data_IF_539505321657
#
_entry.id   IF_539505321657
#
_cell.length_a   1.000
_cell.length_b   1.000
_cell.length_c   1.000
_cell.angle_alpha   90.00
_cell.angle_beta   90.00
_cell.angle_gamma   90.00
#
_symmetry.space_group_name_H-M   'P 1'
#
loop_
_entity.id
_entity.type
_entity.pdbx_description
1 polymer ?
#
# COMPACT_ATOMS: atom_id res chain seq x y z
N UNK A 1 -18.35 -22.94 -12.51
CA UNK A 1 -18.67 -23.56 -13.76
C UNK A 1 -18.64 -22.94 -14.91
N UNK A 2 -18.51 -23.13 -16.58
CA UNK A 2 -18.49 -22.30 -17.23
C UNK A 2 -19.77 -21.54 -17.57
N UNK A 3 -19.99 -20.39 -17.99
CA UNK A 3 -21.19 -19.69 -18.46
C UNK A 3 -21.74 -20.39 -20.24
N UNK A 4 -22.62 -21.10 -20.19
CA UNK A 4 -22.87 -21.83 -21.61
C UNK A 4 -23.52 -20.77 -22.33
N UNK A 5 -24.04 -19.62 -22.10
CA UNK A 5 -24.49 -18.24 -22.36
C UNK A 5 -23.75 -17.22 -22.78
N UNK A 6 -22.54 -17.55 -22.50
CA UNK A 6 -21.58 -16.23 -22.44
C UNK A 6 -21.37 -15.69 -24.12
N UNK A 7 -21.11 -14.27 -24.30
CA UNK A 7 -21.67 -14.13 -25.18
C UNK A 7 -19.89 -13.87 -25.99
N UNK A 8 -19.14 -13.73 -25.16
CA UNK A 8 -17.65 -13.66 -25.86
C UNK A 8 -17.13 -14.83 -26.62
N UNK A 9 -16.71 -14.35 -27.84
CA UNK A 9 -15.81 -15.49 -28.49
C UNK A 9 -14.34 -15.50 -28.99
N UNK A 10 -13.54 -16.21 -28.89
CA UNK A 10 -12.21 -15.52 -29.51
C UNK A 10 -11.94 -15.55 -31.40
N UNK A 11 -10.86 -14.88 -31.86
CA UNK A 11 -11.16 -14.95 -32.99
C UNK A 11 -11.22 -16.32 -33.87
N UNK A 12 -11.09 -16.91 -33.39
CA UNK A 12 -11.66 -18.29 -34.22
C UNK A 12 -13.14 -18.72 -34.03
N UNK A 13 -13.73 -18.20 -33.50
CA UNK A 13 -14.93 -18.60 -33.28
C UNK A 13 -15.76 -19.42 -31.65
N UNK A 14 -14.18 -19.69 -31.02
CA UNK A 14 -14.78 -20.29 -30.61
C UNK A 14 -15.31 -19.50 -28.75
N UNK A 15 -16.96 -19.78 -28.11
CA UNK A 15 -17.56 -19.63 -27.24
C UNK A 15 -16.15 -19.41 -25.84
N UNK A 16 -15.97 -18.78 -25.19
CA UNK A 16 -15.44 -18.21 -24.07
C UNK A 16 -16.40 -18.79 -22.81
N UNK A 17 -15.34 -18.80 -21.26
CA UNK A 17 -13.74 -18.95 -20.90
C UNK A 17 -13.66 -20.68 -21.75
N UNK A 18 -12.09 -20.46 -21.75
CA UNK A 18 -11.88 -22.19 -22.66
C UNK A 18 -11.67 -22.65 -21.23
N UNK A 19 -11.69 -22.10 -20.01
CA UNK A 19 -11.73 -22.86 -18.29
C UNK A 19 -13.31 -23.49 -18.36
N UNK A 20 -13.41 -24.56 -17.91
CA UNK A 20 -14.57 -25.26 -17.63
C UNK A 20 -15.37 -24.96 -16.07
N UNK A 21 -13.99 -24.77 -14.89
CA UNK A 21 -14.40 -25.16 -13.93
C UNK A 21 -13.06 -24.36 -12.70
N UNK A 22 -13.83 -23.12 -12.17
CA UNK A 22 -12.83 -22.63 -11.11
C UNK A 22 -13.79 -23.32 -9.88
N UNK A 23 -12.48 -23.67 -9.04
CA UNK A 23 -12.47 -23.84 -7.65
C UNK A 23 -12.10 -23.15 -6.73
N UNK A 24 -12.38 -22.66 -5.60
CA UNK A 24 -12.03 -21.37 -4.72
C UNK A 24 -12.09 -22.62 -3.45
N UNK A 25 -10.70 -22.64 -2.76
CA UNK A 25 -11.18 -23.62 -0.88
C UNK A 25 -10.96 -22.33 -0.75
N UNK A 26 -11.83 -22.61 0.01
CA UNK A 26 -11.74 -21.67 1.84
C UNK A 26 -11.22 -22.08 2.77
N UNK A 27 -10.07 -21.67 3.14
CA UNK A 27 -9.02 -21.89 4.17
C UNK A 27 -8.88 -20.80 5.54
N UNK A 28 -8.12 -22.04 6.04
CA UNK A 28 -8.66 -21.08 7.53
C UNK A 28 -7.74 -19.79 7.76
N UNK A 29 -6.56 -19.63 7.16
CA UNK A 29 -5.42 -18.40 7.21
C UNK A 29 -4.82 -18.62 6.01
N UNK A 30 -3.67 -17.38 5.98
CA UNK A 30 -2.74 -17.15 4.76
C UNK A 30 -1.84 -17.95 4.44
N UNK A 31 -1.05 -18.24 5.65
CA UNK A 31 -0.28 -19.80 5.46
C UNK A 31 -1.01 -20.85 4.68
N UNK A 32 -2.11 -20.92 4.94
CA UNK A 32 -2.70 -22.14 4.25
C UNK A 32 -2.31 -22.32 2.69
N UNK A 33 -2.78 -21.00 1.97
CA UNK A 33 -2.81 -20.17 0.64
C UNK A 33 -1.23 -20.75 0.67
N UNK A 34 -0.17 -20.30 1.01
CA UNK A 34 1.04 -20.45 0.61
C UNK A 34 1.68 -21.79 0.98
N UNK A 35 1.31 -22.88 1.92
CA UNK A 35 1.57 -24.36 1.84
C UNK A 35 0.85 -24.85 0.36
N UNK A 36 -0.20 -24.68 -0.07
CA UNK A 36 -1.27 -25.42 -1.14
C UNK A 36 -0.28 -24.38 -2.82
N UNK A 37 0.25 -23.13 -2.84
CA UNK A 37 0.82 -22.60 -3.65
C UNK A 37 2.08 -23.41 -3.64
N UNK A 38 3.08 -23.24 -2.83
CA UNK A 38 4.31 -24.34 -2.45
C UNK A 38 4.03 -25.57 -3.08
N UNK A 39 2.83 -26.81 -2.74
CA UNK A 39 2.61 -27.67 -3.58
C UNK A 39 2.22 -27.83 -4.57
N UNK A 40 1.95 -27.02 -5.17
CA UNK A 40 1.61 -26.73 -6.76
C UNK A 40 -0.07 -26.97 -6.90
N UNK A 41 -0.73 -27.30 -5.97
CA UNK A 41 -2.46 -27.30 -5.69
C UNK A 41 -2.81 -26.06 -6.16
N UNK A 42 -1.99 -24.87 -6.36
CA UNK A 42 -3.35 -23.91 -6.66
C UNK A 42 -2.30 -23.54 -8.69
N UNK A 43 -3.72 -23.55 -9.83
CA UNK A 43 -2.76 -23.59 -10.70
C UNK A 43 -3.11 -21.80 -11.19
N UNK A 44 -3.51 -20.87 -9.97
CA UNK A 44 -2.79 -19.38 -10.72
C UNK A 44 -3.59 -18.35 -8.90
N UNK A 45 -2.49 -17.92 -8.66
CA UNK A 45 -2.71 -17.07 -7.11
C UNK A 45 -1.79 -15.67 -7.43
N UNK A 46 -2.83 -14.46 -7.22
CA UNK A 46 -1.79 -13.50 -7.19
C UNK A 46 -2.75 -12.98 -5.65
N UNK A 47 -4.09 -13.24 -5.21
CA UNK A 47 -4.38 -12.74 -4.06
C UNK A 47 -3.53 -13.63 -2.80
N UNK A 48 -3.09 -12.91 -1.23
CA UNK A 48 -2.32 -13.14 -0.28
C UNK A 48 -1.24 -13.54 -0.47
N UNK A 49 -0.44 -13.85 -1.92
CA UNK A 49 0.91 -14.01 -2.18
C UNK A 49 1.70 -13.20 -2.36
N UNK A 50 2.61 -12.32 -1.65
CA UNK A 50 3.19 -10.88 -1.37
C UNK A 50 4.41 -11.04 -1.62
N UNK A 51 4.84 -9.82 -1.70
CA UNK A 51 7.05 -9.45 -1.17
C UNK A 51 7.57 -10.66 -0.08
N UNK A 52 6.58 -10.66 1.01
CA UNK A 52 7.11 -11.76 2.12
C UNK A 52 7.85 -13.18 1.61
N UNK A 53 6.70 -13.95 0.74
CA UNK A 53 6.76 -15.03 0.25
C UNK A 53 7.22 -15.85 -1.21
N UNK A 54 8.23 -13.98 -1.69
CA UNK A 54 8.42 -14.12 -3.14
C UNK A 54 10.04 -15.25 -2.73
N UNK A 55 10.82 -14.64 -2.30
CA UNK A 55 12.06 -15.74 -1.83
C UNK A 55 11.42 -17.40 -1.66
N UNK A 56 10.86 -17.72 -1.09
CA UNK A 56 10.33 -18.82 -0.44
C UNK A 56 9.55 -19.30 -1.81
N UNK A 57 8.48 -18.79 -2.36
CA UNK A 57 8.16 -19.22 -4.00
C UNK A 57 8.97 -19.52 -5.09
N UNK A 58 9.84 -18.45 -4.93
CA UNK A 58 11.19 -18.75 -6.08
C UNK A 58 12.10 -19.42 -6.14
N UNK A 59 12.39 -20.05 -4.76
CA UNK A 59 13.57 -20.48 -4.89
C UNK A 59 13.00 -22.81 -4.66
N UNK A 60 11.48 -22.46 -4.62
CA UNK A 60 10.48 -23.67 -4.84
C UNK A 60 9.62 -23.93 -6.45
N UNK A 61 9.94 -23.05 -7.34
CA UNK A 61 9.20 -23.38 -8.39
C UNK A 61 9.64 -24.64 -9.37
N UNK A 62 10.41 -25.20 -9.39
CA UNK A 62 10.89 -26.60 -9.87
C UNK A 62 10.20 -27.76 -8.89
N UNK A 63 10.72 -27.24 -8.14
CA UNK A 63 9.56 -28.14 -6.83
C UNK A 63 8.14 -28.85 -6.55
N UNK A 64 7.65 -27.08 -7.04
CA UNK A 64 6.04 -27.06 -6.87
C UNK A 64 5.18 -27.59 -8.73
N UNK A 65 6.38 -27.15 -9.59
CA UNK A 65 5.72 -27.40 -10.96
C UNK A 65 5.27 -25.75 -11.30
N UNK A 66 5.31 -24.92 -10.59
CA UNK A 66 4.70 -23.44 -10.73
C UNK A 66 5.94 -22.48 -11.60
N UNK A 67 5.70 -20.99 -11.83
CA UNK A 67 6.42 -19.99 -12.37
C UNK A 67 5.86 -18.79 -10.74
N UNK A 68 6.88 -18.36 -10.84
CA UNK A 68 6.61 -16.62 -9.83
C UNK A 68 6.74 -15.70 -10.71
N UNK A 69 5.64 -15.55 -10.94
CA UNK A 69 5.78 -14.26 -11.97
C UNK A 69 5.44 -12.66 -11.05
N UNK A 70 6.74 -12.08 -11.35
CA UNK A 70 6.93 -10.85 -10.31
C UNK A 70 6.45 -9.31 -11.54
N UNK A 71 5.55 -9.67 -11.12
CA UNK A 71 3.86 -8.46 -11.56
C UNK A 71 4.19 -7.11 -10.98
N UNK A 72 4.63 -6.09 -11.55
CA UNK A 72 4.20 -4.57 -11.13
C UNK A 72 2.92 -4.48 -10.62
N UNK A 73 2.69 -4.12 -9.43
CA UNK A 73 1.86 -3.22 -8.76
C UNK A 73 0.96 -2.52 -9.13
N UNK A 74 -0.17 -2.25 -9.63
CA UNK A 74 -0.74 -1.36 -10.21
C UNK A 74 -1.16 -0.23 -9.07
N UNK A 75 -1.15 -0.88 -8.11
CA UNK A 75 -0.79 0.12 -6.89
C UNK A 75 0.08 1.33 -6.71
N UNK A 76 -0.23 2.69 -6.32
CA UNK A 76 0.09 3.31 -6.19
C UNK A 76 0.77 4.28 -5.24
N UNK A 77 0.88 3.24 -3.58
CA UNK A 77 1.28 3.44 -2.60
C UNK A 77 0.75 2.70 -1.63
N UNK A 78 1.44 3.26 -0.30
CA UNK A 78 0.60 3.01 1.08
C UNK A 78 -0.05 4.40 1.88
N UNK A 79 -0.79 4.82 2.09
CA UNK A 79 -1.46 5.82 2.43
C UNK A 79 -2.43 6.38 3.74
N UNK A 80 -1.49 7.27 4.28
CA UNK A 80 -2.33 7.44 5.57
C UNK A 80 -3.38 8.62 5.34
N UNK A 81 -4.20 9.05 5.36
CA UNK A 81 -5.17 9.73 5.28
C UNK A 81 -5.97 10.14 6.37
N UNK A 82 -5.62 11.48 6.86
CA UNK A 82 -5.72 12.55 8.05
C UNK A 82 -6.94 12.68 7.55
N UNK A 83 -8.51 12.79 8.71
CA UNK A 83 -10.05 12.50 8.32
C UNK A 83 -9.80 14.22 8.86
N UNK A 84 -10.02 14.94 7.63
CA UNK A 84 -10.42 15.94 7.18
C UNK A 84 -11.93 16.88 7.61
N UNK A 85 -12.94 15.69 7.61
CA UNK A 85 -13.80 16.20 8.40
C UNK A 85 -14.09 15.48 10.14
N UNK A 86 -12.97 15.47 11.06
CA UNK A 86 -12.66 14.41 12.55
C UNK A 86 -14.47 15.85 13.28
N UNK A 87 -14.62 14.95 14.17
CA UNK A 87 -15.17 15.74 15.14
C UNK A 87 -14.74 16.94 15.74
N UNK A 88 -13.48 16.72 16.66
CA UNK A 88 -12.51 17.71 17.12
C UNK A 88 -12.06 18.24 15.81
N UNK A 89 -12.95 19.87 16.28
CA UNK A 89 -12.34 21.26 15.33
C UNK A 89 -11.19 21.38 15.32
N UNK A 90 -10.40 21.23 16.61
CA UNK A 90 -8.77 21.65 15.99
C UNK A 90 -8.10 20.92 15.84
N UNK A 91 -8.11 19.83 15.94
CA UNK A 91 -7.40 18.59 15.06
C UNK A 91 -7.97 18.93 13.39
N UNK A 92 -9.42 19.30 13.34
CA UNK A 92 -10.07 19.14 11.98
C UNK A 92 -9.38 20.75 11.31
N UNK A 93 -8.74 21.81 11.69
CA UNK A 93 -8.06 22.52 11.49
C UNK A 93 -6.57 22.57 10.87
N UNK A 94 -6.13 21.85 11.68
CA UNK A 94 -4.72 21.08 11.43
C UNK A 94 -4.82 19.91 10.29
N UNK A 95 -5.75 19.22 10.47
CA UNK A 95 -5.15 18.34 9.01
C UNK A 95 -6.20 18.69 7.80
N UNK A 96 -6.55 20.12 7.58
CA UNK A 96 -7.26 20.63 6.54
C UNK A 96 -6.09 21.51 5.80
N UNK A 97 -5.00 22.00 7.04
CA UNK A 97 -3.74 23.05 6.62
C UNK A 97 -3.08 22.09 5.57
N UNK A 98 -2.78 22.76 4.26
CA UNK A 98 -1.19 21.25 3.06
C UNK A 98 -0.12 21.42 4.12
N UNK A 99 0.28 22.22 4.92
CA UNK A 99 1.54 22.19 5.30
C UNK A 99 1.51 21.02 6.32
N UNK A 100 0.23 20.90 6.71
CA UNK A 100 0.51 19.62 7.78
C UNK A 100 0.69 18.22 7.36
N UNK A 101 -0.16 18.10 6.33
CA UNK A 101 0.23 16.66 5.32
C UNK A 101 1.55 16.68 4.62
N UNK A 102 1.80 17.75 4.11
CA UNK A 102 3.35 18.20 3.92
C UNK A 102 4.66 17.59 4.88
N UNK A 103 4.08 18.01 5.90
CA UNK A 103 5.07 17.93 6.87
C UNK A 103 5.24 16.07 7.69
N UNK A 104 4.01 15.54 7.55
CA UNK A 104 3.61 14.29 7.86
C UNK A 104 4.17 13.41 6.58
N UNK A 105 3.98 13.93 5.67
CA UNK A 105 4.90 12.68 4.54
C UNK A 105 6.45 13.25 4.40
N UNK A 106 6.97 14.18 4.59
CA UNK A 106 8.50 14.27 4.45
C UNK A 106 8.97 13.71 6.35
N UNK A 107 7.92 13.45 7.21
CA UNK A 107 8.65 12.82 8.43
C UNK A 107 8.81 11.19 8.19
N UNK A 108 8.12 10.48 7.02
CA UNK A 108 8.34 9.37 6.73
C UNK A 108 9.05 8.73 6.09
N UNK A 109 10.13 8.05 6.82
CA UNK A 109 11.25 7.54 5.82
C UNK A 109 10.97 6.04 5.52
N UNK A 110 10.70 6.52 3.75
CA UNK A 110 9.41 5.07 2.85
C UNK A 110 11.31 4.27 2.71
N UNK A 111 12.65 5.12 2.52
CA UNK A 111 13.07 3.85 2.16
C UNK A 111 13.69 2.87 3.39
N UNK A 112 14.12 3.52 4.71
CA UNK A 112 14.08 2.38 6.05
C UNK A 112 12.45 1.70 5.73
N UNK A 113 11.63 2.05 5.82
CA UNK A 113 10.43 1.33 6.01
C UNK A 113 10.66 0.12 4.57
N UNK A 114 10.92 0.20 3.49
CA UNK A 114 11.29 -0.33 2.20
C UNK A 114 11.88 -1.64 2.68
N UNK A 115 13.08 -1.22 3.17
CA UNK A 115 14.62 -2.32 3.58
C UNK A 115 13.81 -3.42 4.71
N UNK A 116 13.37 -2.66 5.82
CA UNK A 116 12.64 -3.22 6.93
C UNK A 116 11.91 -4.33 6.50
N UNK A 117 10.54 -3.72 6.05
CA UNK A 117 9.20 -4.54 6.10
C UNK A 117 9.19 -5.50 4.34
N UNK A 118 10.02 -5.00 3.71
CA UNK A 118 9.78 -5.13 2.34
C UNK A 118 10.92 -5.62 1.69
N UNK A 119 12.22 -5.83 2.20
CA UNK A 119 13.39 -6.33 1.78
C UNK A 119 14.19 -5.33 0.08
N UNK A 120 13.62 -3.99 0.44
CA UNK A 120 14.70 -3.17 -0.56
C UNK A 120 13.55 -3.67 -1.58
N UNK A 121 12.08 -4.31 -1.66
CA UNK A 121 11.47 -4.90 -3.21
C UNK A 121 10.69 -3.89 -3.85
N UNK A 122 10.60 -2.64 -3.01
CA UNK A 122 9.48 -1.62 -3.83
C UNK A 122 10.42 -0.70 -3.86
N UNK A 123 9.78 0.62 -4.67
CA UNK A 123 9.98 1.55 -4.89
C UNK A 123 9.52 2.88 -4.03
N UNK A 124 10.20 3.38 -2.94
CA UNK A 124 10.08 5.16 -2.03
C UNK A 124 9.32 6.02 -3.15
N UNK A 125 8.32 6.11 -2.75
CA UNK A 125 7.27 6.97 -3.70
C UNK A 125 6.62 8.08 -2.96
N UNK A 126 5.51 9.14 -3.80
CA UNK A 126 4.87 9.75 -3.27
C UNK A 126 3.52 8.57 -3.70
N UNK A 127 2.30 8.77 -3.39
CA UNK A 127 1.24 8.26 -3.79
C UNK A 127 0.88 8.96 -4.71
N UNK A 128 0.78 7.98 -6.01
CA UNK A 128 0.15 8.53 -7.02
C UNK A 128 -0.18 7.39 -8.42
N UNK A 129 -0.21 8.00 -9.53
CA UNK A 129 -0.23 6.99 -10.46
C UNK A 129 0.83 6.29 -10.57
N UNK A 130 1.15 5.06 -11.12
CA UNK A 130 2.01 4.21 -11.41
C UNK A 130 2.76 4.60 -12.55
N UNK A 131 4.17 4.43 -12.53
CA UNK A 131 4.61 4.57 -14.22
C UNK A 131 4.23 4.20 -15.61
N UNK A 132 3.21 2.63 -15.05
CA UNK A 132 3.03 2.64 -16.87
C UNK A 132 1.51 2.93 -16.95
N UNK A 133 0.95 3.68 -16.07
CA UNK A 133 -0.09 4.64 -16.43
C UNK A 133 -0.25 5.43 -17.33
N UNK A 134 -1.21 5.80 -18.05
CA UNK A 134 -1.19 6.82 -19.30
C UNK A 134 -1.84 8.04 -18.37
N UNK A 135 -2.03 8.25 -16.93
CA UNK A 135 -2.13 9.23 -16.04
C UNK A 135 -0.70 9.27 -15.00
N UNK A 136 0.35 8.68 -15.75
CA UNK A 136 1.36 8.90 -14.87
C UNK A 136 2.17 10.70 -14.57
N UNK A 137 2.76 10.75 -13.68
CA UNK A 137 3.29 12.19 -13.34
C UNK A 137 4.31 11.75 -12.42
N UNK A 138 5.53 11.93 -13.22
CA UNK A 138 6.72 12.29 -12.33
C UNK A 138 7.42 13.05 -11.15
N UNK A 139 6.52 14.37 -11.28
CA UNK A 139 6.16 15.03 -10.13
C UNK A 139 5.44 15.11 -9.29
N UNK A 140 4.05 14.55 -9.15
CA UNK A 140 3.21 13.66 -8.11
C UNK A 140 3.68 12.93 -7.39
N UNK A 141 4.41 11.34 -8.59
CA UNK A 141 5.82 10.84 -7.75
C UNK A 141 6.71 10.94 -6.92
N UNK A 142 7.30 12.28 -7.22
CA UNK A 142 8.39 12.79 -6.10
C UNK A 142 8.16 14.26 -4.86
N UNK A 143 6.81 14.40 -4.72
CA UNK A 143 6.10 14.99 -4.63
C UNK A 143 5.74 14.44 -2.67
N UNK A 144 6.98 15.86 -2.67
CA UNK A 144 6.91 15.43 -0.80
C UNK A 144 7.70 14.17 -0.13
N UNK A 145 7.98 13.28 -0.99
CA UNK A 145 8.40 11.84 -0.89
C UNK A 145 9.27 11.73 -0.08
N UNK A 146 10.64 12.17 -0.23
CA UNK A 146 11.90 12.31 0.75
C UNK A 146 11.46 12.45 1.96
N UNK A 147 12.55 11.71 2.31
CA UNK A 147 12.81 11.94 4.14
C UNK A 147 12.98 13.00 4.79
N UNK A 148 12.92 14.35 5.31
CA UNK A 148 13.49 15.50 5.62
C UNK A 148 12.40 15.77 6.81
N UNK A 149 12.50 15.17 8.06
CA UNK A 149 12.44 16.06 9.10
C UNK A 149 12.92 17.50 9.55
N UNK A 150 13.80 17.82 9.42
CA UNK A 150 14.08 19.21 9.53
C UNK A 150 12.89 20.08 8.76
N UNK A 151 12.82 19.92 7.61
CA UNK A 151 11.59 20.67 6.79
C UNK A 151 10.36 20.16 7.30
N UNK A 152 10.06 18.80 7.76
CA UNK A 152 8.94 19.03 8.43
C UNK A 152 8.53 19.60 9.28
N UNK A 153 9.41 19.22 10.60
CA UNK A 153 9.66 20.64 11.82
C UNK A 153 9.54 21.94 11.03
N UNK A 154 10.27 22.56 9.99
CA UNK A 154 9.78 23.66 9.68
C UNK A 154 8.32 23.87 9.53
N UNK A 155 7.41 23.37 8.64
CA UNK A 155 6.03 23.17 8.28
C UNK A 155 5.32 23.30 9.15
N UNK A 156 5.46 22.47 10.65
CA UNK A 156 4.90 22.67 12.00
C UNK A 156 5.19 23.92 12.51
N UNK A 157 6.30 24.44 12.40
CA UNK A 157 6.94 25.79 13.00
C UNK A 157 5.58 26.70 12.41
N UNK A 158 6.01 26.75 10.80
CA UNK A 158 4.57 27.88 10.55
C UNK A 158 3.60 27.85 10.19
N UNK A 159 2.86 26.50 11.01
CA UNK A 159 1.89 26.36 11.54
C UNK A 159 1.45 27.18 13.07
N UNK A 160 2.70 27.39 13.73
CA UNK A 160 2.19 28.04 14.68
C UNK A 160 2.71 26.44 16.25
N UNK A 161 2.70 25.54 16.18
CA UNK A 161 2.44 24.30 16.62
C UNK A 161 3.73 24.05 17.24
N UNK A 162 4.65 25.32 17.91
CA UNK A 162 5.99 25.63 18.26
C UNK A 162 6.05 24.89 20.06
N UNK A 163 5.27 24.80 20.74
CA UNK A 163 4.93 24.47 21.65
C UNK A 163 5.18 22.91 22.26
N UNK A 164 5.55 22.82 22.95
CA UNK A 164 5.72 21.36 23.52
C UNK A 164 5.54 20.74 24.93
N UNK A 165 5.12 19.77 25.22
CA UNK A 165 4.94 19.32 26.69
C UNK A 165 6.56 18.65 26.90
N UNK A 166 6.44 18.09 28.39
CA UNK A 166 7.64 17.68 28.97
C UNK A 166 8.21 16.28 27.98
N UNK A 167 7.46 15.83 27.25
CA UNK A 167 8.14 14.79 26.64
C UNK A 167 8.62 15.13 24.90
N UNK A 168 8.65 16.24 24.80
CA UNK A 168 9.12 16.90 23.73
C UNK A 168 8.08 16.82 22.29
N UNK A 169 6.89 16.62 22.84
CA UNK A 169 5.93 16.34 22.03
C UNK A 169 4.99 17.82 21.39
N UNK A 170 4.85 17.82 20.09
CA UNK A 170 4.19 19.18 20.21
C UNK A 170 2.32 19.42 20.66
N UNK A 171 2.33 20.79 21.13
CA UNK A 171 0.91 21.14 21.76
C UNK A 171 0.05 21.79 20.16
N UNK A 172 -1.30 21.04 20.71
CA UNK A 172 -2.37 21.80 19.78
C UNK A 172 -2.32 23.38 20.26
N UNK A 173 -3.22 24.34 19.14
CA UNK A 173 -3.46 25.48 19.97
C UNK A 173 -4.46 25.36 21.34
N UNK A 174 -5.08 24.42 21.53
CA UNK A 174 -6.03 23.99 22.99
C UNK A 174 -5.20 23.52 23.79
N UNK A 175 -3.71 23.37 24.02
CA UNK A 175 -2.60 23.28 24.92
C UNK A 175 -2.51 21.86 25.33
N UNK A 176 -3.25 20.93 24.56
CA UNK A 176 -3.05 19.64 24.22
C UNK A 176 -2.14 19.22 23.69
N UNK A 177 -1.81 17.95 24.10
CA UNK A 177 -0.37 17.29 23.18
C UNK A 177 -1.31 16.52 21.83
N UNK A 178 -0.54 17.45 20.83
CA UNK A 178 -0.91 16.87 19.47
C UNK A 178 -0.59 15.20 19.20
N UNK A 179 -1.61 14.64 19.52
CA UNK A 179 -2.21 13.04 19.16
C UNK A 179 -2.74 12.85 18.21
N UNK A 180 -2.58 11.71 17.32
CA UNK A 180 -2.64 11.35 16.12
C UNK A 180 -3.09 9.76 16.43
N UNK A 181 -4.36 9.33 16.32
CA UNK A 181 -4.72 7.86 16.32
C UNK A 181 -4.57 7.60 14.83
N UNK A 182 -3.85 6.45 14.98
CA UNK A 182 -3.64 5.39 13.34
C UNK A 182 -4.87 4.49 13.28
N UNK A 183 -5.85 4.65 12.87
CA UNK A 183 -6.61 3.18 12.59
C UNK A 183 -6.10 2.32 11.44
N UNK A 184 -5.45 1.26 11.52
CA UNK A 184 -5.01 0.37 10.46
C UNK A 184 -6.82 -0.65 10.38
N UNK A 185 -6.99 -1.14 8.98
CA UNK A 185 -7.97 -2.07 8.77
C UNK A 185 -7.44 -3.30 8.44
N UNK A 186 -6.97 -4.26 9.68
CA UNK A 186 -6.35 -5.47 9.49
C UNK A 186 -7.25 -6.53 8.08
N UNK A 187 -6.48 -7.06 7.12
CA UNK A 187 -7.63 -7.55 6.20
C UNK A 187 -7.21 -8.79 5.65
#
# INVERSE_FOLDING_TARGET
MRNPYYWKVDPEGNQLPYIDRVTCDLVANTEMIHLKAFSGEIDFQCRRVGGADYTFLKENEDKGDYQVLDWQSGNGGILIWPNLTCKDLVLRKIFQDVRFRKALSLAINREEVNEFCYQGRFEPRQASFVSGSSYFSEEWEKAYAEYDPQRANAFLDEMGLTKRDKEGFRLRPDGKTLSLEVLNIDG
#
